data_IF_454280139464
#
_entry.id   IF_454280139464
#
_cell.length_a   1.000
_cell.length_b   1.000
_cell.length_c   1.000
_cell.angle_alpha   90.00
_cell.angle_beta   90.00
_cell.angle_gamma   90.00
#
_symmetry.space_group_name_H-M   'P 1'
#
loop_
_entity.id
_entity.type
_entity.pdbx_description
1 polymer ?
#
# COMPACT_ATOMS: atom_id res chain seq x y z
N UNK A 1 9.62 2.73 -20.42
CA UNK A 1 9.86 3.57 -18.42
C UNK A 1 10.97 2.27 -17.54
N UNK A 2 12.21 2.65 -17.54
CA UNK A 2 12.98 1.30 -16.14
C UNK A 2 11.89 1.42 -15.24
N UNK A 3 11.44 0.55 -14.89
CA UNK A 3 10.61 -0.41 -13.92
C UNK A 3 11.57 0.37 -11.83
N UNK A 4 10.83 1.32 -11.67
CA UNK A 4 11.48 1.72 -10.17
C UNK A 4 10.86 0.24 -9.02
N UNK A 5 12.18 0.14 -8.30
CA UNK A 5 11.63 -0.71 -6.95
C UNK A 5 10.35 -0.11 -6.17
N UNK A 6 10.19 -0.82 -5.37
CA UNK A 6 8.87 -0.84 -4.32
C UNK A 6 9.81 0.17 -3.49
N UNK A 7 10.82 0.01 -2.85
CA UNK A 7 11.61 0.59 -1.82
C UNK A 7 11.60 2.11 -2.77
N UNK A 8 12.19 2.32 -4.05
CA UNK A 8 12.47 3.33 -4.45
C UNK A 8 11.07 4.53 -4.60
N UNK A 9 9.88 3.39 -5.27
CA UNK A 9 8.48 3.79 -5.14
C UNK A 9 7.88 4.98 -3.55
N UNK A 10 8.58 3.69 -2.01
CA UNK A 10 7.99 4.52 -1.13
C UNK A 10 8.70 5.31 -0.71
N UNK A 11 10.16 5.74 -1.09
CA UNK A 11 11.01 7.13 -0.64
C UNK A 11 10.18 8.17 -1.76
N UNK A 12 10.14 8.04 -2.57
CA UNK A 12 9.21 8.86 -3.83
C UNK A 12 7.56 9.68 -3.03
N UNK A 13 6.95 8.70 -2.98
CA UNK A 13 5.86 9.12 -2.09
C UNK A 13 5.75 9.62 -0.90
N UNK A 14 6.64 9.11 -0.30
CA UNK A 14 6.95 9.29 1.55
C UNK A 14 7.27 11.25 1.43
N UNK A 15 8.42 11.10 0.51
CA UNK A 15 9.03 12.41 -0.18
C UNK A 15 8.30 13.83 -0.38
N UNK A 16 6.85 13.27 -1.07
CA UNK A 16 5.70 14.07 -1.76
C UNK A 16 4.77 14.06 -1.10
N UNK A 17 4.53 13.36 0.02
CA UNK A 17 3.88 13.40 1.52
C UNK A 17 4.02 14.32 2.48
N UNK A 18 5.42 13.97 2.56
CA UNK A 18 6.88 15.06 3.35
C UNK A 18 6.53 16.78 2.91
N UNK A 19 7.01 16.54 1.72
CA UNK A 19 6.57 18.02 1.02
C UNK A 19 5.11 18.59 1.04
N UNK A 20 4.49 17.77 0.92
CA UNK A 20 2.40 18.51 1.45
C UNK A 20 2.15 18.41 2.54
N UNK A 21 3.27 18.53 3.45
CA UNK A 21 3.08 18.32 4.96
C UNK A 21 2.22 17.24 5.57
N UNK A 22 2.22 16.28 5.17
CA UNK A 22 1.20 15.29 5.91
C UNK A 22 2.42 14.62 7.20
N UNK A 23 3.49 14.98 7.21
CA UNK A 23 4.53 14.49 8.17
C UNK A 23 5.23 15.79 8.81
N UNK A 24 4.43 16.89 8.86
CA UNK A 24 5.02 18.28 9.93
C UNK A 24 4.81 17.80 11.78
N UNK A 25 4.68 16.40 11.99
CA UNK A 25 4.44 16.03 13.45
C UNK A 25 4.81 14.46 13.10
N UNK A 26 4.53 13.88 14.84
CA UNK A 26 4.01 12.41 14.66
C UNK A 26 3.09 12.09 14.01
N UNK A 27 3.41 10.97 13.06
CA UNK A 27 1.89 10.25 12.09
C UNK A 27 1.38 9.16 13.39
N UNK A 28 -0.36 9.16 13.43
CA UNK A 28 -0.66 8.56 14.12
C UNK A 28 -0.71 7.34 12.79
N UNK A 29 -0.48 6.25 13.09
CA UNK A 29 -0.31 5.15 12.97
C UNK A 29 -1.80 4.08 12.21
N UNK A 30 -2.65 4.87 13.35
CA UNK A 30 -4.12 4.46 13.46
C UNK A 30 -5.19 4.86 12.36
N UNK A 31 -4.70 6.13 12.32
CA UNK A 31 -5.04 7.11 10.95
C UNK A 31 -4.60 6.80 9.53
N UNK A 32 -3.29 6.23 9.99
CA UNK A 32 -2.67 6.16 8.66
C UNK A 32 -3.30 4.79 7.55
N UNK A 33 -3.32 3.94 8.93
CA UNK A 33 -3.96 3.07 8.47
C UNK A 33 -5.52 2.70 7.69
N UNK A 34 -6.16 3.63 8.47
CA UNK A 34 -7.73 3.78 8.09
C UNK A 34 -7.54 4.69 7.28
N UNK A 35 -6.96 5.51 6.49
CA UNK A 35 -6.75 6.24 5.00
C UNK A 35 -6.26 5.16 4.44
N UNK A 36 -5.52 4.03 4.10
CA UNK A 36 -5.74 3.21 3.47
C UNK A 36 -6.99 2.03 3.21
N UNK A 37 -7.67 2.24 4.21
CA UNK A 37 -8.99 1.27 4.00
C UNK A 37 -9.58 1.92 3.59
N UNK A 38 -9.56 3.28 3.94
CA UNK A 38 -10.79 4.13 2.95
C UNK A 38 -10.65 3.96 1.07
N UNK A 39 -9.19 4.14 0.70
CA UNK A 39 -9.27 4.22 -0.42
C UNK A 39 -9.28 2.75 -1.52
N UNK A 40 -9.08 1.72 -0.51
CA UNK A 40 -9.78 -0.06 -0.79
C UNK A 40 -11.53 0.26 -0.73
N UNK A 41 -11.95 1.05 -0.16
CA UNK A 41 -13.54 1.14 -0.34
C UNK A 41 -14.43 1.79 -0.88
N UNK A 42 -13.11 3.34 -1.73
CA UNK A 42 -13.74 4.19 -3.01
C UNK A 42 -13.35 3.25 -3.85
N UNK A 43 -12.47 1.66 -3.94
CA UNK A 43 -12.10 0.92 -4.97
C UNK A 43 -13.44 0.08 -5.26
N UNK A 44 -13.83 -0.52 -4.05
CA UNK A 44 -15.19 -1.29 -3.76
C UNK A 44 -16.18 -0.38 -4.69
N UNK A 45 -16.36 0.63 -4.36
CA UNK A 45 -17.68 1.45 -5.04
C UNK A 45 -17.81 1.44 -5.74
N UNK A 46 -16.65 2.02 -6.95
CA UNK A 46 -16.07 2.28 -8.41
C UNK A 46 -16.37 0.94 -8.64
N UNK A 47 -15.96 -0.56 -8.19
CA UNK A 47 -16.19 -1.67 -9.36
C UNK A 47 -18.01 -2.32 -8.52
N UNK A 48 -18.44 -1.88 -8.00
CA UNK A 48 -20.08 -1.52 -7.78
C UNK A 48 -20.62 -1.01 -8.64
N UNK A 49 -20.32 0.44 -9.28
CA UNK A 49 -20.32 1.12 -10.22
C UNK A 49 -20.21 1.16 -11.48
N UNK A 50 -19.48 -0.27 -11.83
CA UNK A 50 -18.58 -0.56 -12.81
C UNK A 50 -17.58 0.48 -13.62
N UNK A 51 -17.05 1.52 -12.43
CA UNK A 51 -16.38 2.43 -12.89
C UNK A 51 -14.86 1.57 -12.97
N UNK A 52 -14.43 1.32 -14.10
CA UNK A 52 -12.91 0.82 -14.31
C UNK A 52 -12.13 1.38 -14.42
N UNK A 53 -12.60 3.01 -14.96
CA UNK A 53 -11.04 3.69 -14.32
C UNK A 53 -10.96 4.27 -13.23
N UNK A 54 -12.07 4.62 -12.35
CA UNK A 54 -11.88 5.34 -10.99
C UNK A 54 -11.45 4.02 -10.08
N UNK A 55 -11.58 2.85 -10.53
CA UNK A 55 -11.29 1.68 -9.60
C UNK A 55 -9.81 1.66 -9.48
N UNK A 56 -9.05 2.04 -10.89
CA UNK A 56 -7.51 1.47 -11.46
C UNK A 56 -7.11 3.25 -10.45
N UNK A 57 -7.72 3.71 -10.25
CA UNK A 57 -7.15 4.98 -9.76
C UNK A 57 -7.10 4.72 -8.45
N UNK A 58 -8.08 4.06 -7.44
CA UNK A 58 -8.43 4.08 -6.07
C UNK A 58 -7.34 2.86 -5.50
N UNK A 59 -7.44 1.50 -6.61
CA UNK A 59 -6.12 0.98 -6.56
C UNK A 59 -4.92 1.85 -6.45
N UNK A 60 -4.30 2.48 -7.16
CA UNK A 60 -3.00 3.30 -7.04
C UNK A 60 -2.98 3.75 -6.18
N UNK A 61 -4.20 4.47 -5.72
CA UNK A 61 -3.99 5.16 -3.91
C UNK A 61 -3.84 4.69 -3.00
N UNK A 62 -4.29 3.46 -2.77
CA UNK A 62 -4.27 2.53 -1.84
C UNK A 62 -2.86 1.91 -2.19
N UNK A 63 -2.15 2.20 -3.16
CA UNK A 63 -0.78 1.85 -2.97
C UNK A 63 0.28 2.55 -2.35
N UNK A 64 -0.17 4.33 -3.27
CA UNK A 64 0.45 5.40 -2.74
C UNK A 64 0.12 5.75 -1.32
N UNK A 65 -0.47 4.99 -0.36
CA UNK A 65 -0.62 5.29 0.93
C UNK A 65 0.13 4.56 1.94
N UNK A 66 -0.02 3.17 0.81
CA UNK A 66 1.15 2.16 1.79
C UNK A 66 2.48 2.26 1.59
N UNK A 67 3.18 3.11 0.23
CA UNK A 67 3.93 3.22 -0.09
C UNK A 67 4.80 4.62 1.07
N UNK A 68 4.44 5.23 1.05
CA UNK A 68 4.27 6.61 1.83
C UNK A 68 4.41 6.24 3.13
N UNK A 69 3.35 5.24 3.82
CA UNK A 69 3.93 4.96 5.16
C UNK A 69 5.21 3.96 5.76
N UNK A 70 5.17 3.11 4.53
CA UNK A 70 6.77 2.46 4.45
C UNK A 70 7.80 3.57 4.78
N UNK A 71 7.87 4.08 3.46
CA UNK A 71 8.53 5.23 3.26
C UNK A 71 8.84 5.74 5.11
N UNK A 72 7.69 6.97 5.34
CA UNK A 72 8.05 7.41 6.64
C UNK A 72 8.18 6.60 7.70
N UNK A 73 8.27 5.16 7.80
CA UNK A 73 8.24 4.04 8.58
C UNK A 73 10.05 3.72 8.72
N UNK A 74 10.35 3.96 7.50
CA UNK A 74 11.83 3.48 6.92
C UNK A 74 11.58 1.82 7.16
N UNK A 75 10.20 1.66 6.63
CA UNK A 75 10.02 -0.32 5.84
C UNK A 75 10.47 -0.50 5.05
N UNK A 76 11.52 -1.44 4.69
CA UNK A 76 12.45 -2.06 3.67
C UNK A 76 11.13 -2.72 3.33
N UNK A 77 9.92 -2.93 2.31
CA UNK A 77 9.13 -3.58 1.83
C UNK A 77 9.10 -4.18 0.96
N UNK A 78 10.28 -4.55 0.32
CA UNK A 78 10.37 -5.45 -0.37
C UNK A 78 11.28 -6.53 0.10
N UNK A 79 12.23 -6.50 1.00
CA UNK A 79 12.19 -7.27 2.36
C UNK A 79 11.53 -8.02 3.23
N UNK A 80 10.45 -7.37 3.85
CA UNK A 80 9.42 -7.97 4.45
C UNK A 80 8.53 -8.74 3.64
N UNK A 81 8.15 -8.29 2.34
CA UNK A 81 7.27 -8.92 0.95
C UNK A 81 8.33 -10.76 0.15
N UNK A 82 9.39 -10.22 0.73
CA UNK A 82 10.61 -11.74 0.13
C UNK A 82 10.10 -12.83 1.19
N UNK A 83 10.62 -12.22 2.44
CA UNK A 83 10.61 -12.99 3.92
C UNK A 83 9.26 -14.00 3.92
N UNK A 84 8.06 -12.47 3.33
CA UNK A 84 7.21 -13.62 3.77
C UNK A 84 6.35 -14.34 2.62
N UNK A 85 6.93 -14.19 1.45
CA UNK A 85 6.78 -14.67 -0.32
C UNK A 85 7.53 -16.40 0.49
N UNK A 86 8.59 -16.36 1.10
CA UNK A 86 9.37 -17.69 1.12
C UNK A 86 8.52 -18.38 2.13
N UNK A 87 8.07 -17.47 3.62
CA UNK A 87 7.17 -18.43 4.03
C UNK A 87 5.49 -19.15 3.71
N UNK A 88 5.21 -18.55 2.90
CA UNK A 88 4.10 -18.32 2.25
C UNK A 88 4.48 -19.76 1.19
N UNK A 89 5.07 -19.91 0.57
CA UNK A 89 5.51 -20.49 0.08
C UNK A 89 5.93 -22.39 0.23
N UNK A 90 6.11 -22.30 1.89
CA UNK A 90 6.48 -23.29 2.65
C UNK A 90 5.03 -23.75 2.95
N UNK A 91 3.70 -23.12 2.83
CA UNK A 91 2.56 -23.38 3.30
C UNK A 91 1.75 -24.19 2.49
N UNK A 92 0.83 -25.12 3.75
CA UNK A 92 0.31 -26.34 2.51
C UNK A 92 -0.84 -25.51 1.61
N UNK A 93 -1.19 -26.12 0.85
CA UNK A 93 -2.48 -26.13 -0.02
C UNK A 93 -3.71 -25.38 0.31
N UNK A 94 -4.05 -23.92 0.39
CA UNK A 94 -4.82 -23.21 1.26
C UNK A 94 -4.96 -23.28 2.49
N UNK A 95 -3.74 -22.73 2.92
CA UNK A 95 -3.67 -23.48 4.62
C UNK A 95 -4.35 -22.20 5.52
N UNK A 96 -5.23 -22.74 6.10
CA UNK A 96 -6.30 -21.96 6.52
C UNK A 96 -7.05 -21.33 6.37
N UNK A 97 -7.48 -22.34 4.60
CA UNK A 97 -9.26 -21.53 4.31
C UNK A 97 -9.55 -22.99 3.43
N UNK A 98 -11.05 -22.76 3.91
CA UNK A 98 -11.76 -23.87 3.18
C UNK A 98 -12.26 -23.50 2.07
N UNK A 99 -11.94 -23.12 0.88
CA UNK A 99 -12.87 -22.84 -0.16
C UNK A 99 -13.91 -22.23 0.06
#
# INVERSE_FOLDING_TARGET
MKGRSLNELSQLCHKIAVEKGFWEGERNRGEALMLIVTELAEAMEAYRLKDEENFREEIADSFIRLLDLCGGLSINIEEEIYKKSLKNKNRPYKHGKIC
#
